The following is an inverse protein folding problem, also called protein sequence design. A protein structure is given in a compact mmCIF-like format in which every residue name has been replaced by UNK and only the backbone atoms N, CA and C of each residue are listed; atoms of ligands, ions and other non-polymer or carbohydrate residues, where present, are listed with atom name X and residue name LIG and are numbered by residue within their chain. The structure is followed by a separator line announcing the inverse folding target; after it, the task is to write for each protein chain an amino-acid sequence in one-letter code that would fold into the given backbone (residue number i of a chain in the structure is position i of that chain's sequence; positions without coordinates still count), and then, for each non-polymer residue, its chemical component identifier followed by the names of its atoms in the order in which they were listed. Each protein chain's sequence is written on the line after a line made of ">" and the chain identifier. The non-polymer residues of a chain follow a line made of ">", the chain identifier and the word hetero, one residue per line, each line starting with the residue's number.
data_IF_494718020383
#
_entry.id   IF_494718020383
#
_cell.length_a   1.000
_cell.length_b   1.000
_cell.length_c   1.000
_cell.angle_alpha   90.00
_cell.angle_beta   90.00
_cell.angle_gamma   90.00
#
_symmetry.space_group_name_H-M   'P 1'
#
loop_
_entity.id
_entity.type
_entity.pdbx_description
1 polymer ?
#
# COMPACT_ATOMS: atom_id res chain seq x y z
N UNK A 1 -1.07 10.68 38.00
CA UNK A 1 -1.00 10.89 36.66
C UNK A 1 0.45 11.71 36.67
N UNK A 2 0.54 12.93 36.95
CA UNK A 2 1.93 13.53 36.70
C UNK A 2 3.24 12.54 36.76
N UNK A 3 3.03 11.41 37.65
CA UNK A 3 4.25 10.80 37.35
C UNK A 3 4.36 9.62 35.93
N UNK A 4 2.82 9.23 35.50
CA UNK A 4 2.55 8.52 34.22
C UNK A 4 2.84 9.73 32.99
N UNK A 5 3.12 11.06 33.34
CA UNK A 5 3.07 11.84 31.93
C UNK A 5 4.50 12.08 32.29
N UNK A 6 5.41 12.21 33.13
CA UNK A 6 6.42 11.99 32.83
C UNK A 6 7.15 11.14 32.69
N UNK A 7 6.86 9.69 32.94
CA UNK A 7 7.00 8.55 32.44
C UNK A 7 7.04 8.74 30.62
N UNK A 8 6.05 9.23 30.49
CA UNK A 8 5.58 9.02 29.10
C UNK A 8 6.52 10.01 28.26
N UNK A 9 6.95 10.99 28.61
CA UNK A 9 7.89 12.31 28.31
C UNK A 9 8.79 11.80 27.87
N UNK A 10 9.66 10.89 29.46
CA UNK A 10 11.05 10.20 29.42
C UNK A 10 11.35 9.14 27.90
N UNK A 11 9.89 8.14 28.01
CA UNK A 11 10.07 7.55 26.52
C UNK A 11 9.97 8.04 25.33
N UNK A 12 9.33 9.14 25.31
CA UNK A 12 9.40 9.49 23.78
C UNK A 12 11.06 10.16 23.57
N UNK A 13 11.87 10.39 24.66
CA UNK A 13 12.56 10.87 24.17
C UNK A 13 13.98 9.85 23.99
N UNK A 14 13.55 8.51 23.91
CA UNK A 14 14.59 7.25 23.26
C UNK A 14 14.24 7.21 21.90
N UNK A 15 14.96 6.54 21.42
CA UNK A 15 14.43 6.12 19.69
C UNK A 15 13.69 4.91 19.53
N UNK A 16 12.73 4.85 18.91
CA UNK A 16 12.11 3.40 18.61
C UNK A 16 11.51 3.45 17.44
N UNK A 17 11.12 2.39 17.23
CA UNK A 17 10.68 1.94 16.01
C UNK A 17 9.24 1.46 15.73
N UNK A 18 8.29 2.24 14.89
CA UNK A 18 6.86 2.34 14.36
C UNK A 18 6.81 1.65 12.62
N UNK A 19 6.07 0.99 12.61
CA UNK A 19 5.42 0.77 11.23
C UNK A 19 4.34 1.59 11.08
N UNK A 20 4.43 2.79 9.97
CA UNK A 20 3.38 3.55 9.62
C UNK A 20 2.55 3.25 8.70
N UNK A 21 1.18 3.73 7.93
CA UNK A 21 0.85 3.67 6.87
C UNK A 21 0.26 4.75 6.13
N UNK A 22 0.34 5.01 4.61
CA UNK A 22 -0.87 5.78 4.35
C UNK A 22 -1.84 5.07 2.88
N UNK A 23 -3.09 5.09 2.90
CA UNK A 23 -3.74 4.36 2.30
C UNK A 23 -4.40 5.94 0.98
N UNK A 24 -4.50 4.85 0.03
CA UNK A 24 -5.17 5.41 -1.54
C UNK A 24 -5.80 4.25 -1.66
N UNK A 25 -6.82 5.24 -2.51
CA UNK A 25 -8.46 4.50 -3.14
C UNK A 25 -8.52 5.04 -4.61
N UNK A 26 -8.44 3.87 -5.04
CA UNK A 26 -8.69 3.95 -6.69
C UNK A 26 -9.91 3.53 -7.40
N UNK A 27 -10.31 3.36 -8.31
CA UNK A 27 -11.36 2.63 -8.88
C UNK A 27 -10.85 2.21 -10.46
N UNK A 28 -10.66 1.15 -10.71
CA UNK A 28 -10.26 0.48 -12.12
C UNK A 28 -11.52 -1.02 -12.21
N UNK A 29 -11.09 -0.91 -13.61
CA UNK A 29 -11.44 -2.68 -13.98
C UNK A 29 -10.68 -3.22 -14.44
N UNK A 30 -10.45 -4.58 -14.05
CA UNK A 30 -10.11 -6.13 -14.88
C UNK A 30 -11.14 -6.84 -15.10
N UNK A 31 -10.07 -7.77 -15.23
CA UNK A 31 -10.92 -9.27 -15.68
C UNK A 31 -9.67 -10.73 -15.75
N UNK A 32 -10.07 -11.64 -14.74
CA UNK A 32 -8.85 -12.49 -14.14
C UNK A 32 -9.28 -13.27 -15.87
N UNK A 33 -7.66 -13.21 -16.19
CA UNK A 33 -7.88 -13.93 -17.61
C UNK A 33 -7.50 -16.11 -17.44
N UNK A 34 -7.24 -16.14 -16.17
CA UNK A 34 -7.08 -17.65 -15.87
C UNK A 34 -7.37 -18.10 -14.94
N UNK A 35 -8.65 -17.83 -15.06
CA UNK A 35 -10.18 -18.62 -14.01
C UNK A 35 -10.48 -19.20 -14.83
N UNK A 36 -11.49 -20.64 -14.16
CA UNK A 36 -11.98 -21.29 -15.30
C UNK A 36 -12.95 -20.86 -15.94
N UNK A 37 -13.41 -21.25 -17.10
CA UNK A 37 -14.45 -21.06 -17.93
C UNK A 37 -16.01 -21.05 -17.31
N UNK A 38 -16.50 -19.39 -17.41
CA UNK A 38 -17.69 -19.88 -16.70
C UNK A 38 -18.04 -18.72 -15.25
N UNK A 39 -16.65 -18.27 -14.81
CA UNK A 39 -15.92 -17.94 -13.61
C UNK A 39 -16.42 -15.98 -13.96
N UNK A 40 -17.44 -15.79 -12.88
CA UNK A 40 -17.55 -14.31 -12.98
C UNK A 40 -16.39 -13.74 -13.10
N UNK A 41 -15.09 -13.93 -12.65
CA UNK A 41 -13.98 -12.68 -12.51
C UNK A 41 -13.30 -12.48 -13.65
N UNK A 42 -14.07 -13.81 -14.97
CA UNK A 42 -13.15 -14.03 -16.39
C UNK A 42 -14.01 -12.76 -16.84
N UNK A 43 -14.83 -12.18 -16.41
CA UNK A 43 -15.73 -11.04 -17.17
C UNK A 43 -15.09 -9.90 -16.87
N UNK A 44 -15.24 -9.04 -17.51
CA UNK A 44 -14.76 -7.25 -17.31
C UNK A 44 -15.73 -6.92 -16.15
N UNK A 45 -15.14 -5.95 -15.09
CA UNK A 45 -15.63 -5.85 -14.00
C UNK A 45 -14.78 -4.74 -13.44
N UNK A 46 -15.68 -3.97 -12.46
CA UNK A 46 -14.80 -3.22 -11.58
C UNK A 46 -14.66 -3.03 -10.18
N UNK A 47 -13.85 -2.53 -9.25
CA UNK A 47 -13.88 -2.40 -7.86
C UNK A 47 -13.27 -1.34 -7.39
N UNK A 48 -13.52 -0.60 -6.35
CA UNK A 48 -13.02 0.24 -5.47
C UNK A 48 -11.99 -0.39 -4.81
N UNK A 49 -10.54 0.01 -5.61
CA UNK A 49 -9.48 -0.48 -4.22
C UNK A 49 -8.83 0.11 -3.47
N UNK A 50 -8.17 -0.52 -2.54
CA UNK A 50 -7.89 0.49 -1.70
C UNK A 50 -6.36 0.29 -1.22
N UNK A 51 -5.75 0.75 -1.61
CA UNK A 51 -4.10 0.60 -1.29
C UNK A 51 -3.53 0.93 0.44
N UNK A 52 -2.86 0.08 1.11
CA UNK A 52 -2.24 0.90 1.84
C UNK A 52 -0.65 0.44 1.79
N UNK A 53 0.36 1.24 2.16
CA UNK A 53 1.78 1.39 1.31
C UNK A 53 1.98 1.65 2.96
N UNK A 54 2.71 1.01 3.57
CA UNK A 54 3.36 0.89 5.04
C UNK A 54 5.19 0.66 4.87
N UNK A 55 5.38 1.94 5.72
CA UNK A 55 6.50 1.72 5.91
C UNK A 55 7.32 1.61 7.32
N UNK A 56 8.61 0.84 7.75
CA UNK A 56 9.13 1.34 8.97
C UNK A 56 10.36 1.10 9.21
N UNK A 57 10.58 2.08 10.15
CA UNK A 57 11.95 2.75 10.99
C UNK A 57 11.61 3.31 12.21
N UNK A 58 13.04 3.25 12.39
CA UNK A 58 13.14 4.71 13.58
C UNK A 58 12.43 5.60 13.52
N UNK A 59 11.52 6.29 14.52
CA UNK A 59 11.28 7.63 14.64
C UNK A 59 12.12 8.52 15.01
N UNK A 60 12.11 9.33 14.27
CA UNK A 60 13.02 10.97 14.30
C UNK A 60 12.72 11.30 15.82
N UNK A 61 13.28 11.63 17.16
CA UNK A 61 13.12 12.00 18.05
C UNK A 61 13.27 14.27 18.01
N UNK A 62 13.51 14.30 17.16
CA UNK A 62 13.39 15.83 16.39
C UNK A 62 12.06 16.07 15.87
N UNK A 63 11.72 15.31 14.90
CA UNK A 63 10.60 15.73 14.01
C UNK A 63 9.25 14.79 14.45
N UNK A 64 9.61 13.71 14.92
CA UNK A 64 8.33 12.58 15.64
C UNK A 64 8.12 11.46 14.54
N UNK A 65 8.70 11.57 13.68
CA UNK A 65 8.27 10.83 12.54
C UNK A 65 9.48 10.11 11.80
N UNK A 66 9.30 9.15 10.67
CA UNK A 66 9.90 8.36 9.85
C UNK A 66 10.07 8.94 8.80
N UNK A 67 8.59 9.69 8.17
CA UNK A 67 8.83 10.21 6.73
C UNK A 67 7.46 11.13 6.76
N UNK A 68 7.29 12.00 6.20
CA UNK A 68 6.53 12.90 6.27
C UNK A 68 4.82 12.24 5.43
N UNK A 69 3.96 12.25 5.71
CA UNK A 69 2.70 11.35 4.54
C UNK A 69 2.89 12.12 3.33
N UNK A 70 3.06 13.71 3.38
CA UNK A 70 3.38 13.79 2.19
C UNK A 70 4.28 13.50 1.09
N UNK A 71 5.36 13.00 1.22
CA UNK A 71 6.77 12.47 0.65
C UNK A 71 6.08 11.30 0.42
N UNK A 72 5.27 10.31 1.12
CA UNK A 72 4.86 8.92 0.65
C UNK A 72 3.46 9.16 -0.69
N UNK A 73 2.72 10.45 -0.16
CA UNK A 73 1.49 10.85 -1.18
C UNK A 73 2.66 10.77 -2.87
N UNK A 74 3.41 11.99 -2.42
CA UNK A 74 4.32 12.67 -3.89
C UNK A 74 4.82 11.33 -4.60
N UNK A 75 5.53 10.52 -3.57
CA UNK A 75 6.20 9.19 -4.42
C UNK A 75 5.14 7.95 -5.01
N UNK A 76 3.97 8.28 -4.05
CA UNK A 76 2.71 6.96 -4.80
C UNK A 76 1.84 7.67 -6.17
N UNK A 77 2.00 9.12 -6.77
CA UNK A 77 1.37 9.70 -7.10
C UNK A 77 1.36 9.39 -9.14
N UNK A 78 2.49 9.11 -9.37
CA UNK A 78 2.89 8.24 -10.15
C UNK A 78 1.98 6.96 -10.43
N UNK A 79 2.25 6.30 -10.06
CA UNK A 79 0.94 4.57 -9.52
C UNK A 79 -0.30 4.86 -9.68
N UNK A 80 -0.31 6.14 -8.54
CA UNK A 80 -2.22 6.42 -8.85
C UNK A 80 -2.57 6.90 -10.16
N UNK A 81 -2.01 7.70 -10.73
CA UNK A 81 -2.40 7.74 -12.57
C UNK A 81 -2.49 6.49 -13.23
N UNK A 82 -1.27 5.93 -13.26
CA UNK A 82 -1.45 4.58 -13.86
C UNK A 82 -2.49 3.59 -13.68
N UNK A 83 -2.90 2.93 -12.05
CA UNK A 83 -4.00 3.04 -11.92
C UNK A 83 -5.18 2.94 -11.91
N UNK A 84 -5.62 4.53 -11.63
CA UNK A 84 -7.10 4.63 -11.22
C UNK A 84 -7.36 5.29 -12.85
N UNK A 85 -8.74 4.50 -12.56
CA UNK A 85 -9.83 4.79 -13.71
C UNK A 85 -8.95 3.85 -14.88
N UNK A 86 -8.58 3.29 -14.63
CA UNK A 86 -7.58 2.53 -15.83
C UNK A 86 -8.51 0.83 -16.27
N UNK A 87 -8.24 0.50 -17.66
CA UNK A 87 -8.41 -1.15 -17.19
C UNK A 87 -6.85 -1.86 -16.77
N UNK A 88 -6.74 -2.72 -15.81
CA UNK A 88 -5.68 -3.03 -15.23
C UNK A 88 -4.96 -4.08 -16.11
N UNK A 89 -5.70 -4.89 -17.24
CA UNK A 89 -4.88 -5.69 -18.09
C UNK A 89 -4.00 -5.17 -18.82
N UNK A 90 -4.29 -3.85 -19.28
CA UNK A 90 -3.29 -3.09 -20.08
C UNK A 90 -2.22 -3.00 -19.49
N UNK A 91 -1.97 -2.44 -18.43
CA UNK A 91 -0.87 -2.11 -17.63
C UNK A 91 0.21 -3.24 -17.93
N UNK A 92 1.55 -3.28 -18.23
CA UNK A 92 2.36 -3.96 -18.52
C UNK A 92 2.67 -4.53 -16.75
N UNK A 93 2.53 -5.71 -16.83
CA UNK A 93 3.09 -6.56 -15.34
C UNK A 93 1.94 -6.76 -15.00
N UNK A 94 0.59 -6.13 -15.07
CA UNK A 94 -0.54 -6.46 -14.42
C UNK A 94 -2.07 -7.23 -15.39
N UNK A 95 -1.34 -7.97 -16.70
CA UNK A 95 -1.86 -9.03 -17.55
C UNK A 95 -3.16 -9.86 -16.76
N UNK A 96 -2.62 -10.32 -15.01
CA UNK A 96 -3.33 -11.10 -14.72
C UNK A 96 -3.53 -10.50 -13.46
N UNK A 97 -4.54 -9.41 -13.50
CA UNK A 97 -4.51 -8.19 -12.43
C UNK A 97 -5.30 -9.15 -11.05
N UNK A 98 -4.71 -9.82 -10.59
CA UNK A 98 -5.07 -10.43 -9.34
C UNK A 98 -4.78 -9.27 -7.95
N UNK A 99 -5.14 -9.60 -6.80
CA UNK A 99 -4.87 -8.62 -5.72
C UNK A 99 -3.35 -8.87 -5.41
N UNK A 100 -2.84 -10.47 -5.42
CA UNK A 100 -1.53 -10.86 -4.75
C UNK A 100 -0.45 -10.57 -6.22
N UNK A 101 -0.93 -10.42 -7.47
CA UNK A 101 -0.21 -9.90 -8.71
C UNK A 101 0.11 -8.60 -8.57
N UNK A 102 -0.90 -7.60 -7.88
CA UNK A 102 -0.87 -6.30 -7.73
C UNK A 102 -0.64 -5.41 -6.97
N UNK A 103 -0.21 -6.51 -5.65
CA UNK A 103 0.36 -6.31 -4.29
C UNK A 103 1.84 -6.11 -5.02
N UNK A 104 2.84 -7.31 -5.39
CA UNK A 104 3.51 -7.41 -5.57
C UNK A 104 4.17 -6.36 -6.83
N UNK A 105 3.42 -6.16 -8.05
CA UNK A 105 3.47 -5.17 -8.87
C UNK A 105 3.93 -3.62 -7.98
N UNK A 106 3.33 -3.29 -7.37
CA UNK A 106 3.04 -1.64 -6.57
C UNK A 106 4.36 -1.96 -5.70
N UNK A 107 4.82 -3.42 -5.11
CA UNK A 107 5.84 -3.03 -3.96
C UNK A 107 7.09 -2.90 -4.56
N UNK A 108 7.03 -3.80 -6.07
CA UNK A 108 8.18 -3.31 -7.19
C UNK A 108 8.57 -2.00 -7.38
N UNK A 109 7.24 -1.40 -8.05
CA UNK A 109 7.71 0.23 -8.16
C UNK A 109 8.18 0.57 -7.20
N UNK A 110 7.83 0.74 -6.12
CA UNK A 110 7.65 1.46 -4.97
C UNK A 110 9.20 1.40 -3.90
N UNK A 111 9.07 0.07 -4.03
CA UNK A 111 10.71 -0.15 -2.93
C UNK A 111 12.38 0.62 -3.67
N UNK A 112 12.39 0.35 -4.64
CA UNK A 112 13.92 1.62 -4.89
C UNK A 112 13.51 3.05 -4.58
N UNK A 113 12.20 3.43 -4.51
CA UNK A 113 11.46 4.90 -3.95
C UNK A 113 11.68 5.22 -3.09
N UNK A 114 11.57 4.16 -1.84
CA UNK A 114 11.18 3.86 -0.74
C UNK A 114 11.92 3.00 0.14
N UNK A 115 12.99 2.98 0.19
CA UNK A 115 13.52 1.73 0.88
C UNK A 115 12.74 1.33 2.31
N UNK A 116 12.34 1.80 3.18
CA UNK A 116 11.41 1.41 4.02
C UNK A 116 10.15 0.74 4.46
N UNK A 117 9.74 0.85 2.65
CA UNK A 117 9.08 0.08 2.45
C UNK A 117 8.80 -1.64 3.33
N UNK A 118 7.50 -1.79 4.05
CA UNK A 118 7.95 -2.73 4.64
C UNK A 118 6.06 -3.92 4.21
N UNK A 119 5.57 -3.25 3.85
CA UNK A 119 4.36 -4.03 2.84
C UNK A 119 3.82 -3.32 1.99
N UNK A 120 2.77 -3.73 1.01
CA UNK A 120 1.47 -3.71 0.70
C UNK A 120 0.69 -4.28 0.89
N UNK A 121 -0.41 -3.25 1.54
CA UNK A 121 -2.03 -4.57 1.78
C UNK A 121 -2.55 -3.58 0.45
N UNK A 122 -3.94 -4.45 -0.34
CA UNK A 122 -4.61 -4.41 -1.04
C UNK A 122 -6.11 -4.94 -0.79
N UNK A 123 -6.97 -3.86 -0.69
CA UNK A 123 -8.35 -4.34 -0.58
C UNK A 123 -9.02 -4.07 -1.98
N UNK A 124 -9.57 -5.26 -2.33
CA UNK A 124 -10.90 -5.25 -3.73
C UNK A 124 -12.15 -5.24 -3.12
N UNK A 125 -12.73 -4.23 -3.26
CA UNK A 125 -13.87 -3.97 -2.56
C UNK A 125 -15.03 -4.65 -1.18
N UNK A 126 -14.60 -3.84 -0.11
CA UNK A 126 -15.72 -4.32 1.08
C UNK A 126 -14.46 -5.54 1.81
N UNK A 127 -14.35 -6.81 1.60
CA UNK A 127 -13.86 -7.60 2.87
C UNK A 127 -12.95 -8.20 2.40
N UNK A 128 -12.25 -8.54 1.23
CA UNK A 128 -11.08 -9.00 0.34
C UNK A 128 -10.14 -8.45 -0.16
N UNK A 129 -8.96 -9.02 0.61
CA UNK A 129 -7.47 -8.35 0.44
C UNK A 129 -6.24 -9.20 0.59
N UNK A 130 -5.15 -9.00 0.53
CA UNK A 130 -4.08 -9.43 0.40
C UNK A 130 -3.02 -8.72 1.09
N UNK A 131 -1.81 -8.79 1.39
CA UNK A 131 -0.84 -8.42 2.48
C UNK A 131 0.42 -8.74 1.38
N UNK A 132 1.45 -8.45 1.02
CA UNK A 132 2.89 -8.48 0.58
C UNK A 132 3.91 -7.81 1.07
N UNK A 133 5.10 -8.33 1.62
CA UNK A 133 5.63 -8.04 2.61
C UNK A 133 7.38 -8.47 1.67
N UNK A 134 7.51 -8.20 0.47
CA UNK A 134 8.55 -9.06 -0.28
C UNK A 134 9.04 -9.80 -0.47
N UNK A 135 8.70 -10.54 0.23
CA UNK A 135 9.37 -12.53 -0.18
C UNK A 135 8.97 -13.56 -0.97
#
# INVERSE_FOLDING_TARGET
>A
LAELVNSAHLSLAENYRVELFKEFTFESAHRLPHVPAGHKCGRLHGHSFRVAVYIEGEVNPHTGWIRDFAEIKAIFKPLYEILDHNYLNDIPGLENPTSEIMAKWIWQQLKPLLPELSRIRIHETCTSGCEYRGD
#
